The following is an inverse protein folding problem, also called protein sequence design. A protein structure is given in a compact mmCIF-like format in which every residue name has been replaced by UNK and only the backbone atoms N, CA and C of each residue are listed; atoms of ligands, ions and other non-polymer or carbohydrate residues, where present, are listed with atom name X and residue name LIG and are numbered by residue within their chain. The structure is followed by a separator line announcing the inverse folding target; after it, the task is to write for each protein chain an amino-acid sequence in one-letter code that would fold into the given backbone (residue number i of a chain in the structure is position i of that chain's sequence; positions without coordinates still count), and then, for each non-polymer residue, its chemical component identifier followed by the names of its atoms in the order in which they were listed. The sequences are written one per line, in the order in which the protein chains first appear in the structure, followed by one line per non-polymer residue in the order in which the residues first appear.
data_IF_377617155354
#
_entry.id   IF_377617155354
#
_cell.length_a   1.000
_cell.length_b   1.000
_cell.length_c   1.000
_cell.angle_alpha   90.00
_cell.angle_beta   90.00
_cell.angle_gamma   90.00
#
_symmetry.space_group_name_H-M   'P 1'
#
loop_
_entity.id
_entity.type
_entity.pdbx_description
1 polymer ?
#
# COMPACT_ATOMS: atom_id res chain seq x y z
N UNK A 1 5.66 6.80 14.66
CA UNK A 1 5.89 6.51 13.57
C UNK A 1 4.12 6.05 13.21
N UNK A 2 3.40 6.42 12.22
CA UNK A 2 1.78 6.29 12.05
C UNK A 2 1.57 4.71 11.09
N UNK A 3 1.61 3.79 11.81
CA UNK A 3 1.13 2.73 10.97
C UNK A 3 0.03 2.53 10.34
N UNK A 4 -0.68 3.13 10.88
CA UNK A 4 -2.26 3.51 9.67
C UNK A 4 -2.71 4.39 9.91
N UNK A 5 -2.98 4.51 8.05
CA UNK A 5 -3.37 5.95 7.32
C UNK A 5 -4.66 5.62 6.82
N UNK A 6 -5.21 6.80 6.75
CA UNK A 6 -6.93 6.88 5.67
C UNK A 6 -6.52 6.76 4.53
N UNK A 7 -7.33 5.86 4.31
CA UNK A 7 -7.31 5.19 2.72
C UNK A 7 -9.18 4.99 2.01
N UNK A 8 -9.38 5.31 1.09
CA UNK A 8 -10.74 6.26 1.02
C UNK A 8 -11.49 6.51 2.31
N UNK A 9 -11.52 7.28 2.78
CA UNK A 9 -11.87 7.43 4.37
C UNK A 9 -12.05 6.32 5.32
N UNK A 10 -11.17 5.08 5.13
CA UNK A 10 -11.58 4.60 6.21
C UNK A 10 -10.02 4.12 6.58
N UNK A 11 -10.06 4.12 8.08
CA UNK A 11 -8.33 3.45 8.53
C UNK A 11 -7.83 2.50 8.27
N UNK A 12 -6.55 2.56 7.98
CA UNK A 12 -5.93 1.08 6.71
C UNK A 12 -4.80 0.78 7.71
N UNK A 13 -4.57 -0.35 8.09
CA UNK A 13 -3.44 -0.85 8.65
C UNK A 13 -2.26 -1.16 7.60
N UNK A 14 -1.11 -1.05 8.03
CA UNK A 14 -0.10 -1.30 6.67
C UNK A 14 -0.03 -3.12 6.35
N UNK A 15 -1.04 -3.89 7.19
CA UNK A 15 -1.15 -5.72 6.64
C UNK A 15 -2.23 -5.57 5.65
N UNK A 16 -3.25 -4.44 6.05
CA UNK A 16 -4.15 -4.84 5.60
C UNK A 16 -4.36 -3.90 3.93
N UNK A 17 -3.83 -2.68 4.20
CA UNK A 17 -3.41 -2.07 2.88
C UNK A 17 -2.23 -3.46 1.72
N UNK A 18 -1.31 -4.03 1.86
CA UNK A 18 -0.72 -4.68 1.61
C UNK A 18 -1.93 -5.92 0.64
N UNK A 19 -2.34 -6.39 1.79
CA UNK A 19 -4.00 -7.69 1.19
C UNK A 19 -4.54 -6.54 0.46
N UNK A 20 -4.68 -5.36 0.20
CA UNK A 20 -5.36 -4.41 -0.48
C UNK A 20 -4.40 -4.57 -2.26
N UNK A 21 -3.85 -4.69 -2.04
CA UNK A 21 -2.19 -4.36 -3.27
C UNK A 21 -2.45 -5.43 -3.80
N UNK A 22 -1.73 -6.94 -2.94
CA UNK A 22 -1.66 -8.53 -3.59
C UNK A 22 -2.94 -9.00 -3.97
N UNK A 23 -3.67 -8.26 -3.61
CA UNK A 23 -5.20 -9.14 -3.92
C UNK A 23 -5.31 -10.70 -2.84
N UNK A 24 -4.52 -10.89 -2.30
CA UNK A 24 -3.84 -12.20 -1.67
C UNK A 24 -3.64 -11.87 0.12
N UNK A 25 -3.34 -12.59 0.99
CA UNK A 25 -2.86 -12.71 2.15
C UNK A 25 -1.49 -12.51 1.84
N UNK A 26 -0.90 -11.51 3.07
CA UNK A 26 0.77 -11.77 3.14
C UNK A 26 1.00 -11.89 4.02
N UNK A 27 2.97 -12.21 4.47
CA UNK A 27 3.34 -12.83 5.47
C UNK A 27 3.47 -12.00 6.73
N UNK A 28 4.36 -11.09 6.35
CA UNK A 28 4.77 -9.73 6.89
C UNK A 28 4.79 -7.95 6.06
N UNK A 29 4.87 -7.07 6.78
CA UNK A 29 4.68 -5.64 6.29
C UNK A 29 5.50 -5.08 7.08
N UNK A 30 6.04 -3.93 6.44
CA UNK A 30 6.77 -2.78 6.83
C UNK A 30 6.01 -1.71 7.37
N UNK A 31 6.13 -0.73 7.72
CA UNK A 31 5.48 0.85 8.07
C UNK A 31 4.60 1.55 6.39
N UNK A 32 3.41 2.15 6.50
CA UNK A 32 3.43 3.00 5.77
C UNK A 32 4.40 4.09 5.56
N UNK A 33 5.00 4.15 3.94
CA UNK A 33 5.38 5.26 3.88
C UNK A 33 4.25 6.99 2.62
N UNK A 34 4.52 8.16 2.59
CA UNK A 34 4.56 8.76 1.51
C UNK A 34 5.03 8.82 0.10
N UNK A 35 4.51 8.48 -0.91
CA UNK A 35 5.41 8.27 -2.20
C UNK A 35 5.60 9.36 -2.67
N UNK A 36 6.68 9.42 -3.47
CA UNK A 36 7.18 10.87 -4.11
C UNK A 36 6.33 10.88 -5.76
N UNK A 37 5.17 10.01 -5.71
CA UNK A 37 4.41 10.15 -7.12
C UNK A 37 2.93 10.62 -6.57
N UNK A 38 2.22 11.48 -7.65
CA UNK A 38 1.05 11.39 -7.49
C UNK A 38 0.28 10.63 -8.19
N UNK A 39 -1.08 9.72 -7.79
CA UNK A 39 -1.76 9.17 -8.44
C UNK A 39 -2.23 9.56 -9.85
N UNK A 40 -1.60 8.36 -10.64
CA UNK A 40 -1.73 8.23 -12.32
C UNK A 40 -3.28 8.77 -13.12
N UNK A 41 -4.44 8.19 -11.81
CA UNK A 41 -5.81 8.46 -12.38
C UNK A 41 -6.36 9.30 -11.77
N UNK A 42 -6.59 9.93 -10.26
CA UNK A 42 -7.03 11.26 -9.79
C UNK A 42 -6.86 12.00 -9.38
N UNK A 43 -5.04 12.08 -9.48
CA UNK A 43 -4.12 13.32 -9.26
C UNK A 43 -3.92 13.22 -7.72
N UNK A 44 -4.46 12.30 -6.53
CA UNK A 44 -4.24 12.15 -5.59
C UNK A 44 -3.26 11.47 -4.80
N UNK A 45 -2.70 11.98 -3.54
CA UNK A 45 -1.90 11.59 -3.06
C UNK A 45 -1.18 9.48 -2.74
N UNK A 46 -0.56 9.42 -3.54
CA UNK A 46 -0.03 7.77 -2.94
C UNK A 46 0.96 7.52 -2.31
N UNK A 47 0.25 6.17 -1.32
CA UNK A 47 1.37 6.13 -0.22
C UNK A 47 1.72 4.27 -0.69
N UNK A 48 2.74 4.05 0.19
CA UNK A 48 3.52 2.92 -0.50
C UNK A 48 3.80 1.96 0.77
N UNK A 49 3.65 0.83 0.73
CA UNK A 49 4.46 -0.16 1.79
C UNK A 49 5.05 -1.24 1.19
N UNK A 50 5.86 -1.57 2.04
CA UNK A 50 6.83 -2.76 1.52
C UNK A 50 6.18 -3.98 2.31
N UNK A 51 6.34 -4.99 1.71
CA UNK A 51 5.92 -6.28 2.33
C UNK A 51 6.09 -7.72 1.76
N UNK A 52 6.12 -8.51 2.39
CA UNK A 52 6.15 -10.07 1.77
C UNK A 52 5.51 -10.88 1.50
N UNK A 53 4.69 -10.97 0.56
CA UNK A 53 3.80 -12.15 -0.07
C UNK A 53 4.10 -13.49 0.32
N UNK A 54 5.52 -13.71 0.38
CA UNK A 54 6.36 -15.31 0.56
C UNK A 54 7.44 -15.18 1.19
N UNK A 55 8.10 -16.15 1.61
CA UNK A 55 9.68 -16.22 2.65
C UNK A 55 10.53 -15.82 1.82
N UNK A 56 10.25 -15.67 0.44
CA UNK A 56 11.98 -15.48 -0.51
C UNK A 56 11.58 -14.03 -1.33
N UNK A 57 10.23 -13.67 -1.13
CA UNK A 57 9.49 -12.77 -2.14
C UNK A 57 9.53 -11.31 -1.29
N UNK A 58 10.18 -9.63 -2.01
CA UNK A 58 9.62 -8.87 -1.20
C UNK A 58 9.31 -7.74 -1.98
N UNK A 59 7.95 -7.37 -1.65
CA UNK A 59 7.48 -6.28 -2.98
C UNK A 59 6.54 -5.12 -2.35
N UNK A 60 7.14 -3.88 -2.83
CA UNK A 60 6.64 -2.63 -2.50
C UNK A 60 5.49 -2.48 -3.16
N UNK A 61 4.59 -2.24 -2.61
CA UNK A 61 2.90 -2.07 -2.85
C UNK A 61 2.76 -0.14 -2.69
N UNK A 62 2.05 0.19 -3.80
CA UNK A 62 1.37 1.64 -3.74
C UNK A 62 0.33 1.72 -3.84
N UNK A 63 -0.49 2.21 -3.32
CA UNK A 63 -2.17 2.61 -3.51
C UNK A 63 -2.35 4.53 -3.38
N UNK A 64 -3.47 4.32 -4.41
CA UNK A 64 -3.63 5.85 -4.06
C UNK A 64 -4.86 5.96 -2.84
N UNK A 65 -4.60 6.96 -2.09
CA UNK A 65 -5.44 7.40 -0.94
C UNK A 65 -7.00 7.54 -1.47
N UNK A 66 -7.14 8.02 -2.43
CA UNK A 66 -8.76 8.24 -2.74
C UNK A 66 -9.44 7.61 -3.63
N UNK A 67 -8.67 7.34 -4.65
CA UNK A 67 -9.48 5.83 -5.56
C UNK A 67 -8.91 4.74 -5.79
N UNK A 68 -9.59 3.67 -6.28
CA UNK A 68 -9.14 2.16 -6.41
C UNK A 68 -7.41 1.93 -7.10
N UNK A 69 -7.14 3.15 -7.59
CA UNK A 69 -5.85 2.37 -8.04
C UNK A 69 -4.94 2.22 -7.45
N UNK A 70 -3.93 1.03 -7.41
CA UNK A 70 -3.22 0.38 -6.67
C UNK A 70 -1.74 -0.46 -7.73
N UNK A 71 -0.72 -0.29 -7.40
CA UNK A 71 0.67 -0.75 -8.25
C UNK A 71 1.52 -1.46 -7.37
N UNK A 72 2.30 -2.14 -8.30
CA UNK A 72 3.13 -3.33 -6.96
C UNK A 72 4.74 -3.02 -7.79
N UNK A 73 5.84 -3.53 -7.15
CA UNK A 73 7.02 -3.45 -8.03
C UNK A 73 7.95 -4.37 -7.34
N UNK A 74 8.03 -5.58 -7.37
CA UNK A 74 9.10 -6.78 -7.07
C UNK A 74 10.48 -6.79 -7.40
#
# INVERSE_FOLDING_TARGET
MADNRVVQGRMVTPTKLAEMIEGDSVMETESIKDADQACPECGGDVISVGYMPSVTAFVTGYKCQDCDWAEREE
#
